data_IF_062188556030
#
_entry.id   IF_062188556030
#
_cell.length_a   1.000
_cell.length_b   1.000
_cell.length_c   1.000
_cell.angle_alpha   90.00
_cell.angle_beta   90.00
_cell.angle_gamma   90.00
#
_symmetry.space_group_name_H-M   'P 1'
#
loop_
_entity.id
_entity.type
_entity.pdbx_description
1 polymer ?
#
# COMPACT_ATOMS: atom_id res chain seq x y z
N UNK A 1 94.97 87.87 37.33
CA UNK A 1 93.81 88.22 38.10
C UNK A 1 92.59 88.22 37.82
N UNK A 2 91.63 88.08 38.42
CA UNK A 2 91.36 87.67 39.45
C UNK A 2 90.03 86.25 40.42
N UNK A 3 90.17 85.12 40.97
CA UNK A 3 89.32 84.70 41.58
C UNK A 3 89.28 84.94 43.16
N UNK A 4 88.02 84.77 44.14
CA UNK A 4 87.47 83.77 44.42
C UNK A 4 86.01 83.98 44.44
N UNK A 5 85.34 83.21 45.19
CA UNK A 5 85.05 82.09 45.46
C UNK A 5 83.65 81.29 45.49
N UNK A 6 83.71 79.72 45.47
CA UNK A 6 83.27 79.34 46.48
C UNK A 6 82.07 79.59 47.55
N UNK A 7 80.95 78.33 47.89
CA UNK A 7 81.13 76.98 47.99
C UNK A 7 79.85 76.47 48.02
N UNK A 8 79.51 74.79 47.22
CA UNK A 8 78.19 74.62 47.68
C UNK A 8 77.91 72.99 47.55
N UNK A 9 78.57 72.15 47.92
CA UNK A 9 78.68 70.82 48.02
C UNK A 9 77.44 70.08 48.53
N UNK A 10 76.99 69.02 47.78
CA UNK A 10 76.32 67.78 48.32
C UNK A 10 75.02 67.74 46.89
N UNK A 11 74.88 66.91 45.81
CA UNK A 11 74.01 65.15 46.15
C UNK A 11 74.26 64.86 44.87
N UNK A 12 75.07 64.10 44.60
CA UNK A 12 75.86 63.56 43.44
C UNK A 12 75.45 62.17 43.62
N UNK A 13 74.86 61.30 44.45
CA UNK A 13 74.32 59.77 44.57
C UNK A 13 72.52 60.09 44.53
N UNK A 14 72.82 59.39 43.54
CA UNK A 14 71.06 58.74 43.22
C UNK A 14 71.28 58.29 42.09
N UNK A 15 71.89 57.54 41.09
CA UNK A 15 72.15 57.69 39.76
C UNK A 15 72.22 55.33 39.35
N UNK A 16 71.04 55.01 40.17
CA UNK A 16 71.21 53.60 40.11
C UNK A 16 69.51 54.11 40.73
N UNK A 17 68.40 53.51 40.10
CA UNK A 17 67.00 53.04 40.58
C UNK A 17 66.01 53.82 39.83
N UNK A 18 65.68 53.81 38.48
CA UNK A 18 64.50 53.76 37.94
C UNK A 18 64.44 53.03 36.76
N UNK A 19 64.54 51.82 37.35
CA UNK A 19 63.73 50.85 36.52
C UNK A 19 62.04 50.41 36.72
N UNK A 20 61.50 50.68 35.47
CA UNK A 20 60.13 51.10 36.10
C UNK A 20 59.67 49.62 36.00
N UNK A 21 59.45 49.48 37.81
CA UNK A 21 59.31 48.26 38.14
C UNK A 21 57.15 47.97 38.37
N UNK A 22 56.66 48.49 36.78
CA UNK A 22 55.51 48.55 36.95
C UNK A 22 54.78 48.10 35.39
N UNK A 23 55.65 47.27 34.62
CA UNK A 23 55.38 46.58 33.53
C UNK A 23 55.45 45.02 34.00
N UNK A 24 55.85 44.27 34.81
CA UNK A 24 55.96 43.15 34.89
C UNK A 24 55.03 42.05 35.80
N UNK A 25 54.08 43.14 36.48
CA UNK A 25 52.88 43.05 37.41
C UNK A 25 51.51 42.56 36.04
N UNK A 26 51.64 42.83 34.84
CA UNK A 26 50.52 42.98 34.39
C UNK A 26 50.58 41.25 33.34
N UNK A 27 51.55 40.52 33.50
CA UNK A 27 51.79 39.16 32.58
C UNK A 27 51.48 37.83 33.92
N UNK A 28 51.60 38.15 35.16
CA UNK A 28 51.66 37.10 35.81
C UNK A 28 50.28 36.61 36.67
N UNK A 29 49.07 37.69 35.80
CA UNK A 29 47.72 36.98 36.37
C UNK A 29 47.01 36.15 35.25
N UNK A 30 47.20 35.26 34.09
CA UNK A 30 47.15 34.50 33.67
C UNK A 30 47.03 32.98 34.03
N UNK A 31 47.38 32.54 35.48
CA UNK A 31 47.31 31.51 35.95
C UNK A 31 47.15 30.29 35.53
N UNK A 32 48.08 29.13 34.58
CA UNK A 32 47.94 28.21 34.31
C UNK A 32 46.36 27.30 34.78
N UNK A 33 46.07 27.30 35.57
CA UNK A 33 44.57 27.33 36.54
C UNK A 33 43.20 27.58 35.61
N UNK A 34 43.00 28.96 35.38
CA UNK A 34 42.58 29.68 34.01
C UNK A 34 41.99 28.85 32.98
N UNK A 35 43.54 28.75 32.57
CA UNK A 35 43.40 28.14 31.24
C UNK A 35 42.79 26.58 31.28
N UNK A 36 42.92 26.27 32.10
CA UNK A 36 42.82 24.62 32.71
C UNK A 36 41.25 24.77 32.56
N UNK A 37 40.86 25.59 34.04
CA UNK A 37 39.42 25.71 33.83
C UNK A 37 38.53 26.30 32.53
N UNK A 38 39.10 26.93 31.69
CA UNK A 38 38.44 27.39 30.96
C UNK A 38 38.04 26.09 29.98
N UNK A 39 39.13 25.92 29.11
CA UNK A 39 39.23 24.40 28.51
C UNK A 39 38.33 23.38 29.66
N UNK A 40 38.69 23.18 30.82
CA UNK A 40 37.23 22.18 31.21
C UNK A 40 35.90 22.17 31.35
N UNK A 41 35.44 23.57 31.14
CA UNK A 41 34.48 23.91 30.88
C UNK A 41 33.86 23.54 29.73
N UNK A 42 34.54 24.08 28.56
CA UNK A 42 34.49 23.99 26.98
C UNK A 42 34.14 22.82 27.02
N UNK A 43 35.14 21.47 27.37
CA UNK A 43 35.27 19.96 27.15
C UNK A 43 33.69 19.82 27.86
N UNK A 44 33.31 19.88 29.44
CA UNK A 44 32.03 19.59 29.57
C UNK A 44 30.78 19.80 28.70
N UNK A 45 31.12 21.05 28.45
CA UNK A 45 30.08 21.86 27.25
C UNK A 45 29.97 20.83 26.17
N UNK A 46 30.54 20.32 25.60
CA UNK A 46 30.77 19.67 24.56
C UNK A 46 30.66 18.22 24.43
N UNK A 47 30.85 17.81 26.06
CA UNK A 47 30.61 16.24 26.44
C UNK A 47 28.90 16.71 26.67
N UNK A 48 28.30 17.35 27.24
CA UNK A 48 26.97 17.89 27.73
C UNK A 48 26.32 17.76 25.91
N UNK A 49 26.25 18.47 25.13
CA UNK A 49 25.95 18.92 23.51
C UNK A 49 25.70 17.36 23.16
N UNK A 50 27.10 16.69 23.12
CA UNK A 50 27.49 15.13 22.33
C UNK A 50 26.30 14.68 23.15
N UNK A 51 26.46 13.91 24.45
CA UNK A 51 25.06 13.77 25.03
C UNK A 51 24.02 13.54 24.94
N UNK A 52 23.46 15.01 24.75
CA UNK A 52 22.23 15.28 24.19
C UNK A 52 21.80 14.74 23.01
N UNK A 53 22.64 14.94 21.73
CA UNK A 53 22.86 14.33 20.79
C UNK A 53 22.44 12.91 20.34
N UNK A 54 23.17 12.23 21.49
CA UNK A 54 23.31 10.77 21.68
C UNK A 54 21.72 10.36 21.88
N UNK A 55 21.40 10.79 22.81
CA UNK A 55 20.31 10.39 23.38
C UNK A 55 18.88 10.76 22.42
N UNK A 56 18.37 11.74 21.72
CA UNK A 56 17.58 12.37 20.42
C UNK A 56 18.18 11.10 19.74
N UNK A 57 19.64 10.80 19.19
CA UNK A 57 19.45 10.00 17.89
C UNK A 57 18.77 8.21 18.51
N UNK A 58 19.12 7.92 19.77
CA UNK A 58 18.51 6.85 20.65
C UNK A 58 16.76 6.68 20.28
N UNK A 59 16.40 7.81 20.96
CA UNK A 59 14.82 8.01 21.24
C UNK A 59 13.99 7.66 19.54
N UNK A 60 14.50 8.68 18.72
CA UNK A 60 14.18 8.64 17.49
C UNK A 60 14.53 6.96 16.93
N UNK A 61 15.63 6.09 17.28
CA UNK A 61 15.50 4.66 16.87
C UNK A 61 14.61 4.06 17.38
N UNK A 62 14.29 4.23 18.72
CA UNK A 62 13.31 3.20 19.59
C UNK A 62 12.11 3.24 18.88
N UNK A 63 11.51 5.02 18.65
CA UNK A 63 10.13 5.08 17.83
C UNK A 63 10.35 4.39 16.69
N UNK A 64 11.43 4.62 15.66
CA UNK A 64 11.59 4.23 14.41
C UNK A 64 11.03 2.50 15.03
N UNK A 65 11.80 1.85 15.76
CA UNK A 65 12.04 0.36 15.87
C UNK A 65 10.47 0.29 16.39
N UNK A 66 9.34 0.90 17.58
CA UNK A 66 8.30 0.61 17.96
C UNK A 66 7.46 0.55 16.56
N UNK A 67 7.66 1.68 15.43
CA UNK A 67 6.30 1.66 14.43
C UNK A 67 6.70 0.93 13.34
N UNK A 68 7.80 0.44 12.90
CA UNK A 68 8.47 -0.71 12.26
C UNK A 68 7.74 -2.41 13.05
N UNK A 69 7.98 -2.49 14.08
CA UNK A 69 7.21 -3.54 14.94
C UNK A 69 6.08 -3.56 15.04
N UNK A 70 5.05 -2.89 15.50
CA UNK A 70 3.54 -2.60 14.99
C UNK A 70 3.48 -3.01 13.46
N UNK A 71 4.29 -1.88 13.12
CA UNK A 71 3.93 -2.45 11.62
C UNK A 71 3.52 -3.89 10.79
N UNK A 72 4.99 -4.53 11.60
CA UNK A 72 4.89 -6.10 11.50
C UNK A 72 3.78 -7.19 12.09
N UNK A 73 3.23 -6.15 13.18
CA UNK A 73 2.31 -7.00 14.15
C UNK A 73 0.71 -7.37 13.19
N UNK A 74 0.76 -5.73 13.08
CA UNK A 74 -1.05 -5.26 12.24
C UNK A 74 -0.54 -4.47 10.64
N UNK A 75 -1.11 -5.14 10.00
CA UNK A 75 -1.52 -4.35 8.74
C UNK A 75 -2.54 -3.16 8.95
N UNK A 76 -2.91 -2.74 9.94
CA UNK A 76 -3.96 -2.06 10.50
C UNK A 76 -2.85 -0.47 9.92
N UNK A 77 -3.01 -0.04 8.99
CA UNK A 77 -2.47 1.39 8.32
C UNK A 77 -2.98 2.01 9.60
N UNK A 78 -3.90 2.43 9.99
CA UNK A 78 -4.63 3.18 10.80
C UNK A 78 -4.01 3.29 12.14
N UNK A 79 -3.66 2.54 12.98
CA UNK A 79 -3.22 2.46 13.95
C UNK A 79 -1.90 2.45 13.98
N UNK A 80 -1.25 2.15 13.02
CA UNK A 80 0.36 2.62 12.70
C UNK A 80 0.23 3.96 12.53
N UNK A 81 0.04 4.66 11.50
CA UNK A 81 -0.44 6.11 11.11
C UNK A 81 -0.95 6.86 12.76
N UNK A 82 -1.47 6.34 13.51
CA UNK A 82 -1.74 7.29 14.79
C UNK A 82 -0.95 7.21 15.64
N UNK A 83 -0.11 5.95 15.66
CA UNK A 83 1.54 6.19 16.59
C UNK A 83 1.90 6.85 16.03
N UNK A 84 2.16 7.23 15.00
CA UNK A 84 3.58 8.34 14.46
C UNK A 84 3.05 9.37 14.53
N UNK A 85 2.08 9.96 14.85
CA UNK A 85 1.29 11.00 15.15
C UNK A 85 1.32 11.52 16.00
N UNK A 86 0.88 11.00 17.18
CA UNK A 86 1.65 11.14 18.88
C UNK A 86 2.55 11.14 18.91
N UNK A 87 3.84 10.01 18.75
CA UNK A 87 5.43 10.18 18.78
C UNK A 87 5.79 11.83 17.94
N UNK A 88 4.90 12.19 16.78
CA UNK A 88 5.28 13.56 16.28
C UNK A 88 5.33 14.91 17.58
N UNK A 89 3.76 14.56 18.35
CA UNK A 89 3.10 15.17 19.53
C UNK A 89 4.30 15.40 20.90
N UNK A 90 4.85 13.99 20.77
CA UNK A 90 5.37 13.53 22.13
C UNK A 90 6.74 14.18 21.88
N UNK A 91 7.69 14.08 21.04
CA UNK A 91 8.77 14.11 20.97
C UNK A 91 9.26 15.34 20.19
N UNK A 92 8.73 16.23 19.01
CA UNK A 92 8.78 17.53 19.13
C UNK A 92 7.99 18.24 20.12
N UNK A 93 7.30 17.63 21.21
CA UNK A 93 6.61 18.91 22.22
C UNK A 93 5.89 19.88 21.68
N UNK A 94 5.09 19.34 20.62
CA UNK A 94 4.27 20.52 19.90
C UNK A 94 2.84 20.15 20.69
N UNK A 95 1.99 21.25 19.84
CA UNK A 95 0.58 21.58 20.51
C UNK A 95 -0.57 20.16 19.72
N UNK A 96 -0.10 20.22 18.83
CA UNK A 96 -0.94 19.07 17.35
C UNK A 96 -0.23 18.87 16.78
N UNK A 97 0.25 17.68 16.54
CA UNK A 97 0.90 16.93 15.29
C UNK A 97 -0.71 16.24 14.43
N UNK A 98 -1.07 16.46 13.14
CA UNK A 98 -1.74 15.99 12.02
C UNK A 98 -0.83 15.42 10.86
N UNK A 99 -1.63 14.13 10.59
CA UNK A 99 -1.64 13.67 9.05
C UNK A 99 -2.73 14.33 8.45
N UNK A 100 -2.35 14.71 6.95
CA UNK A 100 -3.30 15.68 6.18
C UNK A 100 -3.00 14.85 4.66
N UNK A 101 -4.00 13.91 4.42
CA UNK A 101 -3.90 13.26 3.29
C UNK A 101 -4.70 13.92 2.10
N UNK A 102 -4.46 13.80 1.07
CA UNK A 102 -4.92 14.27 -0.29
C UNK A 102 -5.52 13.28 -0.96
N UNK A 103 -6.47 13.60 -1.24
CA UNK A 103 -7.96 12.72 -1.67
C UNK A 103 -7.71 13.65 -3.44
N UNK A 104 -8.72 12.91 -4.11
CA UNK A 104 -8.90 13.56 -5.63
C UNK A 104 -9.35 14.84 -5.88
N UNK A 105 -8.03 15.64 -6.64
CA UNK A 105 -8.56 16.91 -7.20
C UNK A 105 -8.00 17.76 -6.22
N UNK A 106 -7.09 17.38 -5.48
CA UNK A 106 -6.50 18.50 -4.05
C UNK A 106 -7.49 17.86 -2.82
N UNK A 107 -8.68 17.68 -2.87
CA UNK A 107 -9.28 17.73 -1.70
C UNK A 107 -8.89 16.76 -0.49
N UNK A 108 -8.00 17.29 0.15
CA UNK A 108 -7.14 16.88 1.48
C UNK A 108 -8.38 16.86 2.82
N UNK A 109 -7.93 15.98 3.64
CA UNK A 109 -8.55 15.59 5.17
C UNK A 109 -7.71 15.20 5.99
N UNK A 110 -7.87 15.91 7.28
CA UNK A 110 -6.73 15.68 8.15
C UNK A 110 -7.83 13.89 8.66
N UNK A 111 -6.93 13.04 8.38
CA UNK A 111 -6.85 11.74 8.89
C UNK A 111 -6.22 11.23 9.83
N UNK A 112 -5.66 11.83 10.61
CA UNK A 112 -4.87 11.65 11.91
C UNK A 112 -4.27 12.75 12.62
N UNK A 113 -5.14 12.91 13.72
CA UNK A 113 -4.62 13.96 14.65
C UNK A 113 -4.41 13.50 15.84
N UNK A 114 -3.47 14.32 16.55
CA UNK A 114 -2.57 14.25 18.23
C UNK A 114 -3.25 15.56 18.64
N UNK A 115 -3.45 15.96 19.54
CA UNK A 115 -3.99 17.55 20.09
C UNK A 115 -4.02 17.40 21.26
N UNK A 116 -3.60 18.29 22.19
CA UNK A 116 -3.55 18.54 23.40
C UNK A 116 -4.38 20.13 23.32
N UNK A 117 -5.56 19.57 25.17
CA UNK A 117 -6.22 20.72 25.18
C UNK A 117 -4.81 22.30 25.47
N UNK A 118 -5.81 23.19 25.05
CA UNK A 118 -6.90 23.34 25.26
C UNK A 118 -7.43 23.82 23.80
N UNK A 119 -6.77 22.94 22.51
CA UNK A 119 -7.07 23.46 21.15
C UNK A 119 -7.51 22.30 20.60
N UNK A 120 -8.52 23.20 19.79
CA UNK A 120 -9.86 22.13 18.87
C UNK A 120 -9.44 21.41 18.22
N UNK A 121 -10.11 20.57 17.69
CA UNK A 121 -9.69 19.19 16.95
C UNK A 121 -10.08 19.17 15.89
N UNK A 122 -9.16 19.11 14.34
CA UNK A 122 -9.29 19.18 13.17
C UNK A 122 -9.79 18.04 12.80
N UNK A 123 -9.17 16.94 13.12
CA UNK A 123 -9.66 15.57 12.80
C UNK A 123 -11.23 15.39 12.00
N UNK A 124 -11.12 14.69 10.64
CA UNK A 124 -12.00 15.31 9.59
C UNK A 124 -12.71 16.15 9.28
N UNK A 125 -11.75 17.47 9.36
CA UNK A 125 -12.14 18.42 8.79
C UNK A 125 -11.87 18.33 7.12
N UNK A 126 -12.63 18.61 6.07
CA UNK A 126 -11.97 18.71 4.82
C UNK A 126 -12.26 20.28 4.38
N UNK A 127 -11.19 20.49 3.44
CA UNK A 127 -10.49 21.99 2.68
C UNK A 127 -10.48 21.68 1.44
N UNK A 128 -11.54 22.44 1.04
CA UNK A 128 -11.78 22.80 -0.61
C UNK A 128 -10.68 23.86 -0.79
N UNK A 129 -9.57 23.69 -1.12
CA UNK A 129 -8.08 24.49 -0.66
C UNK A 129 -7.72 25.35 -1.96
N UNK A 130 -8.64 26.39 -2.57
CA UNK A 130 -8.22 27.25 -3.28
C UNK A 130 -7.30 27.68 -3.14
N UNK A 131 -6.52 27.71 -1.58
CA UNK A 131 -5.34 28.52 -1.38
C UNK A 131 -4.12 28.07 -1.42
N UNK A 132 -4.26 27.04 -0.81
CA UNK A 132 -3.26 25.86 -0.18
C UNK A 132 -2.80 25.00 -2.10
N UNK A 133 -3.66 24.68 -2.79
CA UNK A 133 -3.46 23.56 -4.02
C UNK A 133 -2.77 24.64 -4.88
N UNK A 134 -3.30 25.95 -5.50
CA UNK A 134 -2.87 26.34 -6.62
C UNK A 134 -1.69 26.96 -6.68
N UNK A 135 -0.73 27.30 -5.38
CA UNK A 135 0.75 27.74 -5.27
C UNK A 135 1.40 27.05 -4.63
N UNK A 136 1.24 25.73 -3.57
CA UNK A 136 1.82 25.72 -2.34
C UNK A 136 2.02 24.10 -2.73
N UNK A 137 1.22 23.58 -2.84
CA UNK A 137 0.53 22.10 -2.80
C UNK A 137 1.67 21.45 -3.77
N UNK A 138 1.92 22.03 -4.99
CA UNK A 138 2.78 21.19 -5.84
C UNK A 138 4.25 21.38 -5.84
N UNK A 139 4.65 22.07 -4.67
CA UNK A 139 6.07 22.32 -4.31
C UNK A 139 6.48 20.77 -3.19
N UNK A 140 5.40 20.23 -2.67
CA UNK A 140 5.55 19.11 -1.67
C UNK A 140 5.71 17.79 -2.73
N UNK A 141 5.44 18.04 -4.01
CA UNK A 141 5.43 16.82 -4.91
C UNK A 141 6.74 16.74 -5.18
N UNK A 142 8.01 17.68 -5.23
CA UNK A 142 9.61 17.82 -5.41
C UNK A 142 10.13 17.43 -3.88
N UNK A 143 9.47 17.30 -3.15
CA UNK A 143 10.03 16.88 -1.85
C UNK A 143 10.03 18.27 -1.10
N UNK A 144 9.73 19.31 -1.05
CA UNK A 144 9.87 20.50 -0.20
C UNK A 144 9.28 19.82 1.46
N UNK A 145 10.68 20.45 2.31
CA UNK A 145 9.92 20.63 4.10
C UNK A 145 9.99 22.35 4.05
N UNK A 146 9.05 22.42 4.63
CA UNK A 146 9.02 23.82 5.12
C UNK A 146 8.72 24.05 6.57
N UNK A 147 9.49 24.78 7.08
CA UNK A 147 9.21 25.33 8.77
C UNK A 147 8.79 26.91 8.93
N UNK A 148 8.05 26.84 9.30
CA UNK A 148 7.57 28.24 9.09
C UNK A 148 7.71 28.98 10.92
N UNK A 149 8.31 30.20 11.40
CA UNK A 149 8.24 30.19 12.58
C UNK A 149 7.42 30.99 13.31
N UNK A 150 6.87 31.94 12.52
CA UNK A 150 5.65 33.00 12.86
C UNK A 150 4.56 33.02 11.15
N UNK A 151 3.70 32.55 11.52
CA UNK A 151 2.56 32.22 10.00
C UNK A 151 1.75 33.78 9.51
N UNK A 152 1.94 34.83 10.92
CA UNK A 152 1.58 36.27 10.22
C UNK A 152 2.94 36.85 9.78
N UNK A 153 4.10 36.56 10.10
CA UNK A 153 5.01 37.25 9.44
C UNK A 153 5.63 36.52 8.26
N UNK A 154 5.01 35.04 8.18
CA UNK A 154 5.31 34.30 6.86
C UNK A 154 5.13 35.49 5.59
N UNK A 155 6.04 34.66 4.15
CA UNK A 155 5.12 34.85 2.77
C UNK A 155 4.20 34.25 2.51
N UNK A 156 3.80 33.71 3.36
CA UNK A 156 1.68 33.16 3.18
C UNK A 156 0.85 34.08 2.42
N UNK A 157 0.35 33.79 1.54
CA UNK A 157 -0.85 34.77 0.73
C UNK A 157 -1.76 35.07 2.21
N UNK A 158 -2.70 35.85 2.38
CA UNK A 158 -2.99 36.35 2.92
C UNK A 158 -4.64 35.13 3.19
N UNK A 159 -4.87 34.58 2.39
CA UNK A 159 -6.05 34.12 2.18
C UNK A 159 -5.45 32.24 3.28
N UNK A 160 -4.37 32.02 2.99
CA UNK A 160 -3.37 30.40 3.30
C UNK A 160 -3.37 30.77 5.12
N UNK A 161 -2.85 32.30 5.90
CA UNK A 161 -2.82 32.84 6.69
C UNK A 161 -3.95 33.09 7.73
N UNK A 162 -4.94 33.24 7.24
CA UNK A 162 -6.68 33.20 7.95
C UNK A 162 -6.95 31.79 7.68
N UNK A 163 -7.22 30.89 6.88
CA UNK A 163 -6.75 29.59 7.41
C UNK A 163 -6.60 28.44 8.63
N UNK A 164 -4.96 28.97 8.34
CA UNK A 164 -4.32 28.38 9.51
C UNK A 164 -4.62 28.99 10.72
N UNK A 165 -4.91 30.67 10.51
CA UNK A 165 -5.25 31.30 11.68
C UNK A 165 -6.86 30.42 12.32
N UNK A 166 -7.56 30.01 12.06
CA UNK A 166 -8.76 29.37 11.85
C UNK A 166 -8.54 28.17 13.13
N UNK A 167 -7.22 27.42 12.47
CA UNK A 167 -6.88 26.51 13.02
C UNK A 167 -6.12 26.58 14.12
N UNK A 168 -5.88 27.83 15.17
CA UNK A 168 -5.10 28.50 15.89
C UNK A 168 -3.70 27.79 16.02
N UNK A 169 -2.79 28.10 14.42
CA UNK A 169 -1.80 28.21 14.07
C UNK A 169 -1.06 28.76 14.43
N UNK A 170 0.02 29.26 15.28
CA UNK A 170 1.09 30.09 15.60
C UNK A 170 2.71 29.71 14.62
N UNK A 171 3.04 28.97 14.54
CA UNK A 171 4.24 27.90 14.04
C UNK A 171 3.58 27.06 13.23
N UNK A 172 4.22 26.68 12.47
CA UNK A 172 3.89 25.27 11.42
C UNK A 172 5.09 24.57 10.76
N UNK A 173 5.48 23.24 11.10
CA UNK A 173 6.49 22.48 10.73
C UNK A 173 5.50 21.98 9.70
N UNK A 174 5.90 21.48 8.17
CA UNK A 174 5.31 20.87 6.99
C UNK A 174 6.26 19.65 6.90
N UNK A 175 6.50 18.74 6.17
CA UNK A 175 6.80 17.28 5.47
C UNK A 175 6.28 16.30 4.99
N UNK A 176 6.25 15.86 3.64
CA UNK A 176 6.06 15.29 2.53
C UNK A 176 5.82 13.83 2.86
N UNK A 177 5.09 12.92 3.11
CA UNK A 177 4.71 11.83 3.11
C UNK A 177 4.23 11.14 1.19
N UNK A 178 5.46 10.57 0.96
CA UNK A 178 5.91 10.26 -0.16
C UNK A 178 5.68 9.16 -0.63
N UNK A 179 5.07 8.31 -1.43
CA UNK A 179 4.65 6.75 -1.92
C UNK A 179 5.40 6.64 -3.12
N UNK A 180 6.67 6.15 -3.47
CA UNK A 180 7.61 6.71 -4.66
C UNK A 180 7.91 7.50 -4.96
N UNK A 181 7.19 8.31 -6.52
CA UNK A 181 6.89 9.30 -7.01
C UNK A 181 5.55 10.56 -6.69
N UNK A 182 4.53 9.94 -6.38
CA UNK A 182 3.29 10.41 -5.69
C UNK A 182 3.37 10.97 -4.15
N UNK A 183 2.73 12.44 -3.97
CA UNK A 183 2.57 12.70 -2.91
C UNK A 183 1.34 12.17 -2.24
N UNK A 184 1.84 11.17 -1.30
CA UNK A 184 0.39 11.08 -0.74
C UNK A 184 -0.07 11.82 0.11
N UNK A 185 -0.05 12.98 1.20
CA UNK A 185 -0.26 13.51 1.73
C UNK A 185 1.00 14.13 2.75
N UNK A 186 0.39 15.21 3.81
CA UNK A 186 1.26 15.88 4.58
C UNK A 186 1.23 15.32 6.34
N UNK A 187 2.66 14.97 6.83
CA UNK A 187 3.07 15.30 8.08
C UNK A 187 3.17 16.56 9.02
N UNK A 188 2.48 17.27 9.52
CA UNK A 188 2.16 18.20 10.05
C UNK A 188 2.65 18.36 11.63
N UNK A 189 3.17 19.44 12.13
CA UNK A 189 3.63 19.75 13.71
C UNK A 189 3.40 21.17 13.80
N UNK A 190 2.34 21.51 14.67
CA UNK A 190 1.43 22.84 14.68
C UNK A 190 1.91 23.30 16.18
N UNK A 191 2.49 24.42 16.41
CA UNK A 191 2.67 25.28 17.55
C UNK A 191 1.59 26.37 17.88
N UNK A 192 0.62 26.36 18.64
CA UNK A 192 -0.83 26.89 18.55
C UNK A 192 -0.63 27.60 19.73
N UNK A 193 0.08 28.08 20.62
CA UNK A 193 0.45 29.27 21.43
C UNK A 193 1.34 30.20 21.17
N UNK A 194 2.14 30.07 20.31
CA UNK A 194 3.09 31.03 20.36
C UNK A 194 4.22 30.37 19.21
N UNK A 195 4.89 32.05 18.63
CA UNK A 195 5.62 31.59 17.34
C UNK A 195 7.36 30.51 17.89
N UNK A 196 7.55 29.85 17.16
CA UNK A 196 8.98 29.34 17.24
C UNK A 196 9.29 28.98 16.42
N UNK A 197 10.86 29.07 16.95
CA UNK A 197 11.82 28.81 15.83
C UNK A 197 12.20 27.13 15.88
N UNK A 198 11.71 26.80 14.86
CA UNK A 198 12.12 25.20 14.53
C UNK A 198 13.80 24.96 14.35
N UNK A 199 13.90 23.83 15.36
CA UNK A 199 15.20 23.51 15.08
C UNK A 199 15.45 22.54 13.79
N UNK A 200 17.27 22.52 13.33
CA UNK A 200 17.41 21.34 12.48
C UNK A 200 16.70 19.74 12.75
N UNK A 201 17.05 19.59 13.76
CA UNK A 201 16.72 18.35 14.16
C UNK A 201 15.30 17.73 13.83
N UNK A 202 14.86 18.78 14.80
CA UNK A 202 12.95 18.47 14.29
C UNK A 202 12.35 18.55 12.79
N UNK A 203 13.02 19.25 11.91
CA UNK A 203 13.01 18.80 9.99
C UNK A 203 13.20 17.18 10.46
N UNK A 204 14.82 17.06 10.41
CA UNK A 204 15.46 15.62 10.30
C UNK A 204 14.25 14.49 10.91
N UNK A 205 14.20 14.88 12.11
CA UNK A 205 12.53 14.00 12.98
C UNK A 205 11.83 13.85 12.02
N UNK A 206 10.97 14.70 12.02
CA UNK A 206 9.61 14.58 11.21
C UNK A 206 9.99 13.94 9.86
N UNK A 207 10.85 14.52 9.16
CA UNK A 207 11.21 13.81 7.64
C UNK A 207 10.73 12.38 8.23
N UNK A 208 11.73 11.92 8.76
CA UNK A 208 12.24 10.40 8.94
C UNK A 208 10.55 9.70 9.50
N UNK A 209 10.20 10.57 10.52
CA UNK A 209 9.11 10.07 10.61
C UNK A 209 7.78 9.96 9.89
N UNK A 210 7.78 10.75 8.86
CA UNK A 210 7.07 10.95 7.17
C UNK A 210 7.61 10.02 6.52
N UNK A 211 9.23 9.73 6.31
CA UNK A 211 9.66 8.71 5.63
C UNK A 211 9.29 7.02 6.05
N UNK A 212 9.04 6.67 7.19
CA UNK A 212 8.43 5.38 7.73
C UNK A 212 6.47 5.19 7.52
N UNK A 213 6.24 6.84 7.95
CA UNK A 213 4.77 6.14 7.15
C UNK A 213 4.33 6.22 5.98
N UNK A 214 4.91 6.41 4.92
CA UNK A 214 5.27 6.23 3.60
C UNK A 214 5.35 4.77 3.09
N UNK A 215 6.31 4.21 3.51
CA UNK A 215 6.62 2.85 4.09
C UNK A 215 5.50 1.93 4.57
N UNK A 216 4.81 2.71 5.77
CA UNK A 216 3.66 1.97 6.39
C UNK A 216 2.43 1.98 5.02
N UNK A 217 2.34 3.10 4.79
CA UNK A 217 1.03 3.04 3.73
C UNK A 217 1.06 1.78 2.54
N UNK A 218 2.57 2.41 2.02
CA UNK A 218 2.86 1.52 0.63
C UNK A 218 2.71 -0.23 1.27
N UNK A 219 3.20 -0.62 2.31
CA UNK A 219 3.39 -2.20 2.74
C UNK A 219 1.50 -2.44 2.59
N UNK A 220 0.51 -1.69 3.96
CA UNK A 220 -0.48 -2.18 3.52
C UNK A 220 -1.32 -2.05 1.92
N UNK A 221 -0.77 -1.16 1.64
CA UNK A 221 -1.90 -1.33 0.13
C UNK A 221 -1.12 -2.52 -0.58
N UNK A 222 -0.14 -2.41 -0.75
CA UNK A 222 0.92 -3.72 -1.43
C UNK A 222 -0.24 -5.37 -1.08
N UNK A 223 -0.37 -5.23 0.94
CA UNK A 223 -1.07 -6.36 1.12
C UNK A 223 -2.68 -6.60 1.12
N UNK A 224 -3.03 -5.43 0.61
CA UNK A 224 -4.68 -4.90 0.28
C UNK A 224 -4.94 -5.41 -1.08
N UNK A 225 -4.02 -5.41 -2.22
CA UNK A 225 -3.79 -5.58 -3.68
C UNK A 225 -3.99 -6.95 -3.64
N UNK A 226 -2.85 -7.81 -2.72
CA UNK A 226 -2.55 -9.27 -2.75
C UNK A 226 -3.44 -9.83 -2.06
N UNK A 227 -3.98 -9.46 -1.57
CA UNK A 227 -5.40 -10.63 -0.67
C UNK A 227 -6.58 -10.15 -1.87
N UNK A 228 -6.88 -8.98 -2.43
CA UNK A 228 -7.77 -9.05 -3.65
C UNK A 228 -7.62 -9.81 -4.64
N UNK A 229 -6.39 -9.93 -4.76
CA UNK A 229 -5.56 -10.77 -5.87
C UNK A 229 -6.06 -12.24 -5.82
N UNK A 230 -5.70 -12.62 -4.85
CA UNK A 230 -5.75 -14.06 -4.39
C UNK A 230 -7.87 -14.46 -4.42
N UNK A 231 -8.51 -13.73 -3.66
CA UNK A 231 -9.70 -13.75 -3.85
C UNK A 231 -10.24 -13.81 -5.18
N UNK A 232 -9.91 -12.87 -5.84
CA UNK A 232 -10.22 -12.97 -7.70
C UNK A 232 -9.42 -14.15 -8.03
N UNK A 233 -8.65 -14.58 -8.00
CA UNK A 233 -7.67 -15.70 -8.48
C UNK A 233 -8.72 -17.03 -8.31
N UNK A 234 -9.15 -17.30 -7.10
CA UNK A 234 -9.81 -17.93 -6.55
C UNK A 234 -11.02 -18.14 -7.23
N UNK A 235 -11.39 -16.90 -7.32
CA UNK A 235 -12.93 -16.64 -8.00
C UNK A 235 -12.65 -17.49 -9.29
N UNK A 236 -11.75 -17.24 -9.89
CA UNK A 236 -11.62 -17.11 -11.23
C UNK A 236 -11.38 -18.79 -11.75
N UNK A 237 -10.52 -19.67 -10.47
CA UNK A 237 -10.25 -21.32 -10.71
C UNK A 237 -11.74 -21.70 -10.22
N UNK A 238 -12.19 -21.10 -9.60
CA UNK A 238 -13.88 -22.38 -9.44
C UNK A 238 -14.37 -22.05 -10.52
N UNK A 239 -14.42 -20.60 -10.82
CA UNK A 239 -15.16 -20.90 -12.44
C UNK A 239 -14.76 -21.85 -13.48
N UNK A 240 -13.60 -21.41 -13.57
CA UNK A 240 -13.02 -22.40 -14.86
C UNK A 240 -12.88 -23.93 -14.88
N UNK A 241 -13.33 -24.35 -13.14
CA UNK A 241 -13.36 -25.57 -12.82
C UNK A 241 -15.06 -26.12 -12.99
N UNK A 242 -15.85 -25.14 -13.18
CA UNK A 242 -17.03 -25.37 -13.21
C UNK A 242 -17.54 -25.74 -14.69
N UNK A 243 -16.64 -24.84 -15.31
CA UNK A 243 -17.04 -25.08 -17.02
C UNK A 243 -16.30 -26.01 -17.49
N UNK A 244 -15.07 -26.60 -16.95
CA UNK A 244 -14.45 -27.52 -17.27
C UNK A 244 -15.41 -28.65 -16.90
N UNK A 245 -16.02 -29.16 -16.09
CA UNK A 245 -16.67 -29.93 -15.73
C UNK A 245 -17.89 -29.98 -16.54
N UNK A 246 -18.68 -28.81 -16.90
CA UNK A 246 -19.80 -29.11 -17.89
C UNK A 246 -19.39 -29.37 -19.02
N UNK A 247 -18.27 -28.95 -19.68
CA UNK A 247 -17.63 -29.24 -21.22
C UNK A 247 -17.01 -30.40 -21.11
N UNK A 248 -16.75 -31.38 -19.48
CA UNK A 248 -15.95 -33.35 -19.85
C UNK A 248 -17.88 -33.43 -20.11
N UNK A 249 -19.00 -33.45 -19.11
CA UNK A 249 -19.79 -33.72 -19.53
C UNK A 249 -20.63 -33.44 -20.62
N UNK A 250 -20.90 -32.59 -21.14
CA UNK A 250 -21.11 -32.03 -22.58
C UNK A 250 -20.67 -33.35 -24.00
N UNK A 251 -18.81 -33.16 -23.61
CA UNK A 251 -18.72 -34.11 -24.60
C UNK A 251 -18.37 -35.77 -24.44
N UNK A 252 -19.10 -35.91 -22.64
CA UNK A 252 -19.56 -37.26 -22.49
C UNK A 252 -21.17 -37.57 -23.16
N UNK A 253 -21.78 -36.60 -23.41
CA UNK A 253 -23.41 -36.97 -23.56
C UNK A 253 -22.83 -36.93 -25.15
N UNK A 254 -22.28 -35.97 -26.05
CA UNK A 254 -21.97 -36.16 -27.21
C UNK A 254 -21.80 -37.49 -27.79
N UNK A 255 -20.59 -38.20 -27.19
CA UNK A 255 -20.13 -39.62 -27.56
C UNK A 255 -21.04 -40.62 -27.36
N UNK A 256 -21.73 -40.78 -26.44
CA UNK A 256 -22.69 -41.59 -26.28
C UNK A 256 -24.28 -41.60 -27.08
N UNK A 257 -24.82 -39.89 -27.44
CA UNK A 257 -25.40 -40.43 -28.57
C UNK A 257 -24.97 -40.35 -30.20
N UNK A 258 -23.76 -39.67 -30.13
CA UNK A 258 -23.28 -40.35 -31.67
C UNK A 258 -23.33 -41.88 -31.75
N UNK A 259 -23.00 -42.73 -30.82
CA UNK A 259 -22.90 -44.34 -30.59
C UNK A 259 -24.16 -44.93 -30.58
N UNK A 260 -25.34 -44.46 -29.80
CA UNK A 260 -26.41 -44.25 -30.19
C UNK A 260 -27.14 -44.45 -31.82
N UNK A 261 -26.81 -43.47 -32.06
CA UNK A 261 -27.29 -42.96 -33.73
C UNK A 261 -26.63 -44.41 -34.60
N UNK A 262 -25.49 -44.58 -34.12
CA UNK A 262 -24.08 -45.26 -34.99
C UNK A 262 -25.02 -46.93 -35.06
N UNK A 263 -25.16 -47.58 -33.66
CA UNK A 263 -25.96 -48.80 -33.70
C UNK A 263 -27.66 -48.86 -33.92
N UNK A 264 -28.37 -47.23 -33.93
CA UNK A 264 -29.73 -47.07 -34.57
C UNK A 264 -30.00 -47.17 -36.14
N UNK A 265 -28.91 -46.69 -36.44
CA UNK A 265 -28.28 -46.59 -37.60
C UNK A 265 -27.92 -48.51 -38.71
N UNK A 266 -27.28 -48.60 -37.89
CA UNK A 266 -26.94 -50.72 -38.30
C UNK A 266 -27.99 -51.18 -38.55
N UNK A 267 -29.03 -50.80 -36.90
CA UNK A 267 -30.61 -51.93 -36.79
C UNK A 267 -31.55 -51.64 -38.03
N UNK A 268 -31.25 -50.38 -38.23
CA UNK A 268 -32.60 -49.83 -39.41
C UNK A 268 -31.73 -50.78 -40.92
N UNK A 269 -30.60 -50.36 -41.10
CA UNK A 269 -30.11 -51.43 -42.04
C UNK A 269 -30.01 -52.62 -42.34
N UNK A 270 -29.88 -53.29 -40.86
CA UNK A 270 -30.52 -54.59 -41.19
C UNK A 270 -31.53 -55.29 -41.45
N UNK A 271 -32.67 -54.09 -40.60
CA UNK A 271 -34.05 -54.42 -40.76
C UNK A 271 -34.25 -54.25 -42.20
N UNK A 272 -33.97 -53.03 -42.81
CA UNK A 272 -34.08 -53.06 -44.22
C UNK A 272 -34.10 -54.29 -44.97
N UNK A 273 -32.77 -54.85 -44.71
CA UNK A 273 -31.91 -56.15 -45.55
C UNK A 273 -32.41 -57.46 -45.29
N UNK A 274 -33.21 -57.03 -43.93
CA UNK A 274 -33.96 -58.43 -43.38
C UNK A 274 -35.26 -58.38 -44.15
N UNK A 275 -35.76 -58.00 -44.07
CA UNK A 275 -36.81 -57.26 -45.40
C UNK A 275 -36.99 -57.34 -46.44
N UNK A 276 -35.89 -57.24 -47.32
CA UNK A 276 -35.65 -57.47 -48.56
C UNK A 276 -35.39 -59.25 -49.07
N UNK A 277 -34.25 -59.59 -48.02
CA UNK A 277 -34.32 -61.14 -48.05
C UNK A 277 -35.85 -61.78 -47.33
N UNK A 278 -36.33 -61.59 -46.57
CA UNK A 278 -37.32 -61.98 -45.90
C UNK A 278 -38.65 -62.45 -47.87
N UNK A 279 -38.68 -60.87 -47.71
CA UNK A 279 -39.52 -61.18 -49.36
C UNK A 279 -38.70 -61.65 -50.51
N UNK A 280 -37.87 -62.03 -50.74
CA UNK A 280 -36.76 -62.57 -51.71
C UNK A 280 -37.25 -64.40 -51.59
N UNK A 281 -36.90 -64.50 -50.38
CA UNK A 281 -37.98 -66.05 -49.87
C UNK A 281 -38.81 -66.22 -50.22
N UNK A 282 -39.84 -65.03 -49.73
CA UNK A 282 -41.60 -65.70 -49.83
C UNK A 282 -41.52 -65.79 -51.15
N UNK A 283 -41.09 -65.18 -52.25
CA UNK A 283 -41.31 -65.44 -53.38
C UNK A 283 -41.57 -66.81 -53.78
N UNK A 284 -40.46 -67.27 -54.31
CA UNK A 284 -40.46 -68.86 -54.44
C UNK A 284 -40.86 -69.82 -53.38
N UNK A 285 -40.99 -69.33 -52.27
CA UNK A 285 -42.70 -69.73 -51.70
C UNK A 285 -43.35 -70.25 -51.74
N UNK A 286 -44.03 -68.68 -52.00
CA UNK A 286 -45.44 -68.69 -52.58
C UNK A 286 -45.96 -69.25 -53.99
N UNK A 287 -45.06 -69.63 -54.55
CA UNK A 287 -44.51 -70.13 -55.85
C UNK A 287 -44.34 -71.73 -56.06
N UNK A 288 -44.23 -72.16 -54.73
CA UNK A 288 -43.94 -73.55 -54.51
C UNK A 288 -45.72 -74.18 -53.64
N UNK A 289 -46.09 -73.29 -52.56
CA UNK A 289 -47.18 -73.29 -51.92
C UNK A 289 -48.39 -72.94 -53.33
N UNK A 290 -48.71 -72.23 -54.66
CA UNK A 290 -49.43 -72.63 -55.19
C UNK A 290 -49.69 -73.86 -56.15
N UNK A 291 -48.03 -74.30 -56.33
CA UNK A 291 -48.28 -75.33 -56.84
C UNK A 291 -48.21 -76.21 -56.56
N UNK A 292 -48.62 -76.46 -55.32
CA UNK A 292 -49.00 -77.68 -54.13
C UNK A 292 -50.58 -77.71 -54.11
N UNK A 293 -50.66 -76.28 -53.98
CA UNK A 293 -52.36 -76.38 -54.30
C UNK A 293 -53.07 -76.49 -55.50
N UNK A 294 -52.77 -76.28 -56.40
CA UNK A 294 -52.37 -76.49 -57.71
C UNK A 294 -52.61 -78.55 -58.04
N UNK A 295 -51.75 -79.53 -57.42
CA UNK A 295 -51.37 -80.66 -56.84
C UNK A 295 -52.74 -81.39 -56.26
N UNK A 296 -52.64 -80.59 -55.41
CA UNK A 296 -53.68 -80.78 -54.03
C UNK A 296 -54.96 -81.10 -54.79
N UNK A 297 -55.63 -80.08 -55.86
CA UNK A 297 -56.79 -79.96 -56.31
C UNK A 297 -56.52 -81.18 -57.61
N UNK A 298 -56.36 -81.29 -58.00
CA UNK A 298 -55.45 -82.20 -58.78
C UNK A 298 -55.81 -83.61 -58.20
N UNK A 299 -55.26 -83.84 -57.26
CA UNK A 299 -56.07 -85.02 -56.55
C UNK A 299 -57.24 -85.31 -56.44
N UNK A 300 -57.49 -84.03 -55.80
CA UNK A 300 -59.07 -83.81 -55.18
C UNK A 300 -60.25 -84.28 -56.55
N UNK A 301 -59.61 -83.89 -58.26
CA UNK A 301 -60.65 -83.36 -58.78
C UNK A 301 -60.40 -85.64 -59.31
N UNK A 302 -59.13 -86.01 -59.32
CA UNK A 302 -58.73 -87.55 -59.56
C UNK A 302 -59.65 -88.24 -58.72
N UNK A 303 -60.47 -87.92 -57.22
CA UNK A 303 -60.49 -89.06 -56.51
C UNK A 303 -62.43 -88.51 -56.51
N UNK A 304 -62.50 -87.92 -57.41
CA UNK A 304 -63.77 -87.31 -57.45
C UNK A 304 -64.22 -88.07 -58.82
N UNK A 305 -63.60 -88.05 -59.80
CA UNK A 305 -64.20 -88.67 -60.47
C UNK A 305 -64.06 -90.71 -60.92
N UNK A 306 -63.30 -90.94 -59.62
CA UNK A 306 -63.60 -92.56 -59.45
C UNK A 306 -64.53 -92.85 -58.79
N UNK A 307 -65.77 -91.52 -58.16
CA UNK A 307 -66.95 -91.82 -57.38
C UNK A 307 -68.12 -91.99 -57.83
N UNK A 308 -67.83 -91.20 -59.42
CA UNK A 308 -69.46 -91.18 -60.27
C UNK A 308 -68.98 -92.71 -60.82
N UNK A 309 -68.24 -93.36 -61.51
CA UNK A 309 -68.33 -94.57 -62.67
C UNK A 309 -68.79 -95.40 -61.68
N UNK A 310 -69.29 -96.49 -61.90
CA UNK A 310 -69.69 -98.15 -61.44
C UNK A 310 -70.76 -98.10 -60.09
N UNK A 311 -72.07 -98.60 -60.01
CA UNK A 311 -72.35 -99.48 -61.53
C UNK A 311 -74.14 -99.33 -61.00
N UNK A 312 -74.63 -99.45 -61.82
CA UNK A 312 -75.96 -100.36 -62.23
C UNK A 312 -75.64 -102.11 -62.79
N UNK A 313 -76.32 -102.72 -62.15
CA UNK A 313 -77.00 -103.78 -62.73
C UNK A 313 -76.14 -104.94 -62.59
N UNK A 314 -76.58 -106.03 -61.78
CA UNK A 314 -76.73 -107.46 -62.28
C UNK A 314 -77.38 -108.33 -60.81
N UNK A 315 -78.65 -108.32 -61.14
CA UNK A 315 -79.56 -109.56 -61.42
C UNK A 315 -79.08 -110.74 -60.96
N UNK A 316 -79.55 -110.90 -59.35
CA UNK A 316 -80.43 -112.43 -59.59
C UNK A 316 -81.05 -112.42 -58.14
#
# INVERSE_FOLDING_TARGET
MCQPSFDGYIAERDRAENFNMNETESVLQSTPRSQVAALNLELEQQSQDQVAQLQRSLELAQVLRQVTDQMRRTLDSKTVLTTIVQEVQTLLHTDRGVMYQFGQAWLGEVVVEAVRAPWHSLLGKQHQDDCFAAEHGQQYLEGRVRAIANVMLSDLTPCHKALLQTMQVQANLVVPIRIGNNLWGLLIAHECNAPRVWQPFELDLLQQLADQAAIALHQAELYEQSCVATLTARAQTRALQRTTIELTQTLQRLQQTQSQLVQTEKLSSLGQLVAGVAHEINNPLSFIQGNLAHVAALRKGVLSTTSNGDSSQAMS
#
